data_IF_176442836442
#
_entry.id   IF_176442836442
#
_cell.length_a   1.000
_cell.length_b   1.000
_cell.length_c   1.000
_cell.angle_alpha   90.00
_cell.angle_beta   90.00
_cell.angle_gamma   90.00
#
_symmetry.space_group_name_H-M   'P 1'
#
loop_
_entity.id
_entity.type
_entity.pdbx_description
1 polymer ?
#
# COMPACT_ATOMS: atom_id res chain seq x y z
N UNK A 1 16.78 -16.05 9.24
CA UNK A 1 16.80 -16.48 7.85
C UNK A 1 17.59 -15.53 6.97
N UNK A 2 18.42 -15.84 5.80
CA UNK A 2 18.90 -14.61 5.05
C UNK A 2 17.40 -14.50 3.39
N UNK A 3 17.90 -13.45 3.42
CA UNK A 3 17.34 -12.40 2.19
C UNK A 3 17.14 -14.19 0.54
N UNK A 4 18.32 -14.31 0.45
CA UNK A 4 18.76 -15.46 -0.36
C UNK A 4 17.74 -17.09 -0.42
N UNK A 5 17.06 -17.44 0.64
CA UNK A 5 15.88 -18.14 0.88
C UNK A 5 14.74 -17.98 0.73
N UNK A 6 14.38 -16.85 0.75
CA UNK A 6 12.73 -16.19 0.22
C UNK A 6 13.08 -15.55 -0.87
N UNK A 7 13.79 -15.76 -1.78
CA UNK A 7 13.83 -15.63 -3.38
C UNK A 7 14.27 -16.49 -4.23
N UNK A 8 13.64 -16.69 -5.20
CA UNK A 8 13.98 -17.42 -6.44
C UNK A 8 15.21 -17.02 -7.17
N UNK A 9 16.58 -17.58 -7.47
CA UNK A 9 17.51 -17.11 -8.00
C UNK A 9 17.02 -16.14 -9.25
N UNK A 10 17.79 -15.00 -9.55
CA UNK A 10 17.21 -13.95 -10.65
C UNK A 10 16.92 -12.75 -9.84
N UNK A 11 17.26 -11.21 -10.92
CA UNK A 11 17.36 -10.29 -10.24
C UNK A 11 15.38 -9.90 -11.15
N UNK A 12 14.98 -8.93 -10.22
CA UNK A 12 13.74 -8.39 -10.56
C UNK A 12 13.53 -7.86 -12.00
N UNK A 13 12.60 -9.29 -12.55
CA UNK A 13 12.06 -8.71 -14.22
C UNK A 13 11.27 -7.54 -14.37
N UNK A 14 11.97 -6.45 -15.50
CA UNK A 14 10.92 -5.76 -16.01
C UNK A 14 9.88 -6.32 -16.53
N UNK A 15 8.29 -6.00 -16.43
CA UNK A 15 7.19 -6.05 -17.25
C UNK A 15 6.42 -5.32 -17.46
N UNK A 16 6.82 -4.12 -17.83
CA UNK A 16 6.03 -2.90 -18.44
C UNK A 16 7.03 -1.61 -18.13
N UNK A 17 7.23 -0.53 -18.49
CA UNK A 17 7.62 0.72 -18.48
C UNK A 17 7.16 1.85 -19.54
N UNK A 18 7.16 3.00 -19.07
CA UNK A 18 6.74 4.02 -19.91
C UNK A 18 5.70 5.02 -19.54
N UNK A 19 5.80 4.86 -18.05
CA UNK A 19 4.14 5.05 -16.98
C UNK A 19 5.57 6.73 -16.53
N UNK A 20 4.66 7.40 -15.78
CA UNK A 20 4.89 8.58 -15.31
C UNK A 20 5.59 7.97 -13.80
N UNK A 21 4.73 7.75 -12.61
CA UNK A 21 4.85 7.89 -11.62
C UNK A 21 3.92 6.55 -11.00
N UNK A 22 4.41 4.91 -11.14
CA UNK A 22 3.86 4.19 -10.73
C UNK A 22 3.61 4.09 -9.40
N UNK A 23 2.49 3.92 -8.55
CA UNK A 23 1.76 3.07 -7.56
C UNK A 23 0.66 2.06 -7.30
N UNK A 24 0.19 1.69 -6.25
CA UNK A 24 -0.68 0.69 -5.91
C UNK A 24 -0.94 -0.19 -6.12
N UNK A 25 -0.25 -1.10 -6.50
CA UNK A 25 -0.55 -2.09 -6.99
C UNK A 25 -1.31 -3.00 -6.27
N UNK A 26 -2.25 -4.15 -6.98
CA UNK A 26 -3.30 -4.43 -6.86
C UNK A 26 -3.54 -5.90 -7.60
N UNK A 27 -3.69 -7.18 -7.18
CA UNK A 27 -4.01 -7.86 -7.63
C UNK A 27 -5.02 -8.82 -7.93
N UNK A 28 -5.97 -8.78 -9.13
CA UNK A 28 -6.85 -9.24 -8.96
C UNK A 28 -7.42 -10.82 -9.05
N UNK A 29 -8.37 -11.14 -8.34
CA UNK A 29 -8.43 -12.65 -8.71
C UNK A 29 -8.77 -13.18 -9.82
N UNK A 30 -9.52 -12.43 -10.80
CA UNK A 30 -9.62 -12.36 -12.31
C UNK A 30 -8.26 -12.53 -13.41
N UNK A 31 -6.82 -12.91 -12.60
CA UNK A 31 -5.52 -12.67 -13.06
C UNK A 31 -5.18 -11.99 -13.75
N UNK A 32 -5.47 -10.90 -13.01
CA UNK A 32 -4.12 -9.18 -13.68
C UNK A 32 -4.27 -8.30 -12.67
N UNK A 33 -3.22 -7.53 -13.04
CA UNK A 33 -2.63 -6.33 -11.94
C UNK A 33 -3.44 -5.15 -12.55
N UNK A 34 -3.55 -4.56 -11.59
CA UNK A 34 -4.45 -2.80 -11.01
C UNK A 34 -3.15 -1.84 -10.52
N UNK A 35 -3.11 -1.12 -10.88
CA UNK A 35 -2.13 -0.09 -10.54
C UNK A 35 -2.28 1.22 -11.06
N UNK A 36 -1.91 2.64 -10.35
CA UNK A 36 -2.05 3.72 -10.27
C UNK A 36 -0.68 4.34 -10.99
N UNK A 37 -0.89 5.08 -12.17
CA UNK A 37 -0.17 6.13 -12.34
C UNK A 37 -0.24 7.33 -11.98
N UNK A 38 0.23 8.04 -10.53
CA UNK A 38 -0.63 9.05 -10.51
C UNK A 38 -0.29 10.45 -11.05
N UNK A 39 0.96 10.52 -12.05
CA UNK A 39 0.94 11.61 -12.72
C UNK A 39 0.17 12.07 -14.13
N UNK A 40 -0.46 10.72 -14.14
CA UNK A 40 -1.55 10.47 -15.42
C UNK A 40 -2.46 10.57 -15.30
N UNK A 41 -2.78 10.28 -14.29
CA UNK A 41 -4.19 10.24 -13.80
C UNK A 41 -5.25 9.46 -14.41
N UNK A 42 -4.22 7.90 -14.04
CA UNK A 42 -4.90 6.86 -14.73
C UNK A 42 -4.93 5.70 -13.76
N UNK A 43 -5.44 4.81 -13.48
CA UNK A 43 -5.52 3.29 -13.38
C UNK A 43 -5.40 2.06 -14.69
N UNK A 44 -4.02 1.63 -14.28
CA UNK A 44 -3.57 1.03 -15.93
C UNK A 44 -4.11 -0.90 -15.21
N UNK A 45 -4.45 -1.42 -16.20
CA UNK A 45 -4.31 -2.61 -16.32
C UNK A 45 -3.13 -3.22 -16.72
N UNK A 46 -2.08 -4.14 -16.47
CA UNK A 46 -1.49 -5.40 -16.82
C UNK A 46 -2.06 -6.59 -16.65
N UNK A 47 -2.00 -7.89 -17.90
CA UNK A 47 -2.25 -8.90 -17.92
C UNK A 47 -1.01 -9.66 -18.50
N UNK A 48 -0.97 -10.81 -17.61
CA UNK A 48 0.42 -11.71 -17.72
C UNK A 48 0.92 -11.84 -18.82
N UNK A 49 -0.22 -11.88 -20.37
CA UNK A 49 0.57 -12.02 -21.78
C UNK A 49 1.49 -10.69 -21.88
N UNK A 50 1.75 -9.59 -21.06
CA UNK A 50 2.23 -8.37 -21.15
C UNK A 50 1.19 -7.08 -21.64
N UNK A 51 0.01 -7.43 -21.62
CA UNK A 51 -0.42 -6.11 -22.43
C UNK A 51 -1.05 -5.09 -20.93
N UNK A 52 -1.18 -3.72 -21.45
CA UNK A 52 -1.31 -3.06 -21.14
C UNK A 52 -2.43 -2.43 -21.11
N UNK A 53 -3.25 -1.97 -20.48
CA UNK A 53 -4.53 -1.05 -20.93
C UNK A 53 -5.09 -0.05 -19.75
N UNK A 54 -5.61 1.70 -20.08
CA UNK A 54 -6.29 2.15 -19.24
C UNK A 54 -7.81 1.97 -18.44
N UNK A 55 -7.62 1.43 -17.40
CA UNK A 55 -8.65 0.67 -17.05
C UNK A 55 -9.72 1.48 -15.98
N UNK A 56 -9.12 2.99 -15.92
CA UNK A 56 -9.99 3.97 -15.17
C UNK A 56 -9.43 5.30 -15.84
N UNK A 57 -10.16 6.37 -16.39
CA UNK A 57 -9.81 7.54 -16.64
C UNK A 57 -10.55 8.90 -16.30
N UNK A 58 -11.03 9.83 -15.81
CA UNK A 58 -9.96 10.21 -14.50
C UNK A 58 -9.66 9.39 -13.46
N UNK A 59 -8.66 8.82 -12.87
CA UNK A 59 -8.44 7.97 -11.66
C UNK A 59 -8.21 8.87 -10.24
N UNK A 60 -8.67 10.25 -10.60
CA UNK A 60 -8.49 11.12 -9.25
C UNK A 60 -7.37 11.68 -8.69
N UNK A 61 -6.16 11.17 -9.61
CA UNK A 61 -4.97 10.81 -9.37
C UNK A 61 -4.90 9.65 -8.29
N UNK A 62 -5.14 8.74 -8.28
CA UNK A 62 -5.01 7.30 -7.37
C UNK A 62 -3.85 7.45 -7.04
N UNK A 63 -3.81 7.02 -5.90
CA UNK A 63 -2.55 6.38 -5.24
C UNK A 63 -2.56 4.80 -4.59
N UNK A 64 -2.48 4.02 -3.60
CA UNK A 64 -3.38 3.07 -3.23
C UNK A 64 -4.02 2.48 -3.34
N UNK A 65 -4.07 1.08 -3.54
CA UNK A 65 -5.49 0.37 -4.41
C UNK A 65 -5.02 -0.57 -3.33
N UNK A 66 -6.60 -1.19 -3.01
CA UNK A 66 -7.06 -2.63 -2.62
C UNK A 66 -7.96 -2.74 -3.04
N UNK A 67 -8.42 -4.37 -2.04
CA UNK A 67 -9.68 -4.46 -2.60
C UNK A 67 -10.92 -5.10 -1.18
N UNK A 68 -12.06 -4.78 -0.87
CA UNK A 68 -12.72 -4.88 -0.14
C UNK A 68 -13.09 -6.77 -0.01
N UNK A 69 -13.62 -6.64 1.00
CA UNK A 69 -14.19 -8.63 1.23
C UNK A 69 -15.22 -8.85 0.18
N UNK A 70 -15.69 -7.92 -0.77
CA UNK A 70 -16.49 -8.24 -1.70
C UNK A 70 -15.92 -8.22 -3.41
N UNK A 71 -14.84 -7.72 -3.12
CA UNK A 71 -13.30 -7.68 -4.36
C UNK A 71 -13.25 -6.63 -5.47
N UNK A 72 -14.23 -5.35 -4.79
CA UNK A 72 -14.26 -4.27 -4.94
C UNK A 72 -13.13 -3.40 -4.66
N UNK A 73 -13.26 -2.63 -6.02
CA UNK A 73 -11.80 -1.42 -5.78
C UNK A 73 -11.79 -0.84 -5.18
N UNK A 74 -10.80 -0.52 -3.59
CA UNK A 74 -10.65 0.86 -3.03
C UNK A 74 -9.55 1.47 -3.27
N UNK A 75 -9.79 3.26 -3.63
CA UNK A 75 -8.79 3.53 -3.87
C UNK A 75 -8.40 4.78 -3.19
N UNK A 76 -7.45 5.54 -2.62
CA UNK A 76 -6.53 6.90 -2.40
C UNK A 76 -6.52 7.60 -3.53
N UNK A 77 -7.64 8.48 -3.26
CA UNK A 77 -7.59 9.46 -4.65
C UNK A 77 -6.81 10.83 -3.67
N UNK A 78 -5.20 11.38 -4.18
CA UNK A 78 -4.66 12.41 -4.15
C UNK A 78 -5.42 13.48 -4.43
N UNK A 79 -5.86 13.66 -6.03
CA UNK A 79 -5.86 15.17 -6.65
C UNK A 79 -7.83 15.45 -6.11
N UNK A 80 -8.50 13.99 -5.74
CA UNK A 80 -10.08 14.36 -5.09
C UNK A 80 -10.27 14.39 -3.38
N UNK A 81 -8.59 14.36 -2.95
CA UNK A 81 -8.53 14.36 -1.45
C UNK A 81 -9.51 13.34 -0.99
N UNK A 82 -9.80 12.09 -1.15
CA UNK A 82 -10.51 11.35 -0.54
C UNK A 82 -10.51 9.43 -0.78
N UNK A 83 -11.65 8.84 -0.24
CA UNK A 83 -10.83 7.73 -0.44
C UNK A 83 -12.46 6.95 -1.00
N UNK A 84 -12.50 5.94 -2.19
CA UNK A 84 -13.38 5.96 -3.37
C UNK A 84 -13.40 4.20 -2.71
N UNK A 85 -14.95 3.95 -3.49
CA UNK A 85 -15.07 2.44 -3.70
C UNK A 85 -15.37 2.39 -5.11
N UNK A 86 -15.02 1.82 -6.49
CA UNK A 86 -15.34 1.19 -7.26
C UNK A 86 -16.48 0.10 -7.60
N UNK A 87 -17.78 0.34 -7.50
CA UNK A 87 -19.35 -0.49 -7.19
C UNK A 87 -18.95 -1.76 -8.89
N UNK A 88 -19.75 -2.31 -8.77
CA UNK A 88 -19.72 -3.54 -9.78
C UNK A 88 -20.57 -2.91 -10.98
N UNK A 89 -21.26 -2.07 -11.30
CA UNK A 89 -21.38 -1.58 -12.48
C UNK A 89 -20.33 -0.69 -12.55
N UNK A 90 -19.42 -0.18 -11.87
CA UNK A 90 -18.30 0.97 -12.72
C UNK A 90 -18.66 2.32 -11.65
N UNK A 91 -19.68 2.28 -11.38
CA UNK A 91 -19.51 3.40 -10.37
C UNK A 91 -18.96 3.83 -9.40
N UNK A 92 -18.49 5.02 -9.04
CA UNK A 92 -17.53 4.95 -8.06
C UNK A 92 -17.90 6.13 -7.07
N UNK A 93 -18.11 5.41 -6.33
CA UNK A 93 -18.66 6.04 -4.16
C UNK A 93 -17.51 6.74 -3.41
N UNK A 94 -17.90 7.53 -2.67
CA UNK A 94 -17.12 8.00 -1.74
C UNK A 94 -17.87 7.74 -0.54
N UNK A 95 -16.71 6.90 0.19
CA UNK A 95 -16.50 6.34 1.12
C UNK A 95 -15.85 7.31 2.51
N UNK A 96 -14.92 8.30 2.46
CA UNK A 96 -14.76 9.06 2.96
C UNK A 96 -13.99 9.97 2.20
N UNK A 97 -14.14 11.78 2.48
CA UNK A 97 -13.04 12.90 2.30
C UNK A 97 -13.51 14.20 3.24
N UNK A 98 -13.91 14.01 4.66
CA UNK A 98 -13.82 14.38 5.25
C UNK A 98 -14.05 14.06 6.14
N UNK A 99 -13.23 14.99 7.53
CA UNK A 99 -13.35 14.42 8.99
C UNK A 99 -13.19 15.76 10.57
N UNK A 100 -14.18 15.29 10.74
CA UNK A 100 -14.84 16.91 11.73
C UNK A 100 -14.68 17.76 10.67
N UNK A 101 -15.43 18.01 9.57
CA UNK A 101 -15.97 19.19 9.04
C UNK A 101 -14.88 19.57 8.18
N UNK A 102 -14.17 19.14 8.15
CA UNK A 102 -12.64 19.67 7.34
C UNK A 102 -12.48 18.28 6.33
N UNK A 103 -11.62 19.00 4.75
CA UNK A 103 -11.21 17.85 3.87
C UNK A 103 -9.86 17.06 4.60
N UNK A 104 -10.06 16.15 4.02
CA UNK A 104 -8.90 15.28 4.38
C UNK A 104 -7.51 15.86 3.73
N UNK A 105 -6.11 15.68 4.07
CA UNK A 105 -5.02 15.96 3.55
C UNK A 105 -4.59 15.41 1.85
N UNK A 106 -4.41 14.12 1.72
CA UNK A 106 -4.51 13.47 0.05
C UNK A 106 -3.94 11.89 1.18
N UNK A 107 -5.17 11.28 1.04
CA UNK A 107 -4.96 9.83 1.00
C UNK A 107 -4.64 8.82 0.52
N UNK A 108 -3.87 8.16 0.98
CA UNK A 108 -2.16 8.12 0.75
C UNK A 108 -2.49 6.33 0.24
N UNK A 109 -2.33 6.11 0.93
CA UNK A 109 -2.52 4.17 0.72
C UNK A 109 -2.98 3.16 1.72
N UNK A 110 -3.58 2.47 1.57
CA UNK A 110 -5.00 1.60 2.14
C UNK A 110 -5.01 -0.26 2.00
N UNK A 111 -5.31 -0.68 3.62
CA UNK A 111 -5.94 -1.84 3.91
C UNK A 111 -7.19 -2.29 4.23
N UNK A 112 -7.57 -3.40 4.00
CA UNK A 112 -9.14 -4.01 4.28
C UNK A 112 -8.66 -4.70 5.33
N UNK A 113 -9.15 -4.74 6.47
CA UNK A 113 -9.61 -5.70 7.73
C UNK A 113 -10.37 -7.06 7.62
N UNK A 114 -10.29 -8.30 7.90
CA UNK A 114 -11.49 -8.94 7.35
C UNK A 114 -12.57 -8.63 7.99
N UNK A 115 -12.68 -7.89 8.88
CA UNK A 115 -14.44 -7.71 9.09
C UNK A 115 -14.57 -6.25 7.87
N UNK A 116 -14.54 -5.95 7.36
CA UNK A 116 -14.11 -5.36 6.05
C UNK A 116 -14.33 -3.40 6.72
N UNK A 117 -13.70 -3.58 7.85
CA UNK A 117 -13.01 -2.13 8.20
C UNK A 117 -12.02 -1.99 7.12
N UNK A 118 -11.82 -0.10 6.83
CA UNK A 118 -10.94 0.03 6.35
C UNK A 118 -9.77 1.05 6.38
N UNK A 119 -8.96 0.64 6.56
CA UNK A 119 -7.73 1.52 7.13
C UNK A 119 -6.85 2.30 6.24
N UNK A 120 -6.34 4.03 6.45
CA UNK A 120 -5.77 4.16 5.20
C UNK A 120 -5.04 5.32 6.14
N UNK A 121 -3.77 6.23 5.16
CA UNK A 121 -3.02 7.09 6.18
C UNK A 121 -3.50 8.26 4.81
N UNK A 122 -3.22 8.97 5.78
CA UNK A 122 -3.79 10.60 5.18
C UNK A 122 -2.35 11.70 5.18
N UNK A 123 -1.13 11.62 4.92
CA UNK A 123 -0.24 12.59 4.20
C UNK A 123 -0.72 13.51 3.40
N UNK A 124 0.11 15.24 3.08
CA UNK A 124 -0.01 15.92 2.43
C UNK A 124 0.95 15.97 1.28
N UNK A 125 0.41 14.93 0.84
CA UNK A 125 1.31 14.34 -0.74
C UNK A 125 0.92 15.02 -1.86
N UNK A 126 -0.68 15.15 -2.00
CA UNK A 126 -1.09 15.55 -3.27
C UNK A 126 -1.54 17.45 -3.43
N UNK A 127 -1.50 17.89 -2.03
CA UNK A 127 -2.07 19.29 -1.60
C UNK A 127 -0.59 20.21 -1.12
N UNK A 128 -0.81 21.40 -1.82
CA UNK A 128 -0.17 22.39 -0.90
C UNK A 128 -0.11 23.08 0.36
N UNK A 129 0.49 23.13 1.01
CA UNK A 129 0.33 24.01 2.07
C UNK A 129 -0.97 24.52 2.90
N UNK A 130 -1.16 25.34 1.90
CA UNK A 130 -2.11 26.32 2.16
C UNK A 130 -3.57 25.64 1.95
N UNK A 131 -3.48 24.62 1.52
CA UNK A 131 -4.51 23.52 1.38
C UNK A 131 -5.12 22.54 2.34
N UNK A 132 -3.95 22.26 3.17
CA UNK A 132 -4.25 21.19 4.11
C UNK A 132 -5.00 22.02 5.38
N UNK A 133 -6.03 21.50 5.68
CA UNK A 133 -7.22 21.90 6.55
C UNK A 133 -7.32 20.35 8.13
N UNK A 134 -6.66 19.61 7.72
CA UNK A 134 -6.61 18.89 8.99
C UNK A 134 -5.24 19.02 9.86
N UNK A 135 -5.80 19.10 10.97
CA UNK A 135 -4.74 19.70 12.33
C UNK A 135 -3.30 19.10 12.09
N UNK A 136 -3.16 17.62 11.57
CA UNK A 136 -2.22 16.33 11.30
C UNK A 136 -2.24 15.27 10.35
N UNK A 137 -1.13 14.48 10.42
CA UNK A 137 -0.64 13.84 8.92
C UNK A 137 -1.18 12.28 9.98
N UNK A 138 -2.83 11.84 9.61
CA UNK A 138 -3.76 10.83 10.53
C UNK A 138 -3.49 9.55 10.02
N UNK A 139 -3.45 8.98 10.29
CA UNK A 139 -3.90 7.10 10.46
C UNK A 139 -5.40 6.82 10.54
N UNK A 140 -6.38 6.83 9.43
CA UNK A 140 -7.50 6.89 9.89
C UNK A 140 -8.31 5.13 9.52
N UNK A 141 -9.70 4.82 9.72
CA UNK A 141 -10.06 4.12 9.78
C UNK A 141 -11.93 4.24 9.65
N UNK A 142 -12.22 3.65 8.05
CA UNK A 142 -13.46 3.15 8.02
C UNK A 142 -14.04 2.54 8.69
N UNK A 143 -15.19 2.37 9.22
CA UNK A 143 -16.03 1.17 9.84
C UNK A 143 -16.82 0.65 9.15
N UNK A 144 -17.50 -0.57 9.39
CA UNK A 144 -18.14 -1.66 8.55
C UNK A 144 -19.38 -0.50 8.19
N UNK A 145 -19.73 0.29 9.05
CA UNK A 145 -21.17 1.06 9.20
C UNK A 145 -20.42 2.19 8.79
N UNK A 146 -19.87 2.93 7.95
CA UNK A 146 -19.61 3.59 7.54
C UNK A 146 -18.97 5.16 8.46
N UNK A 147 -19.04 4.84 9.31
CA UNK A 147 -18.25 5.92 10.28
C UNK A 147 -16.86 6.25 10.41
N UNK A 148 -15.99 7.31 10.25
CA UNK A 148 -14.85 7.31 9.99
C UNK A 148 -14.44 8.10 11.09
N UNK A 149 -13.08 7.63 12.03
CA UNK A 149 -12.10 7.60 13.01
C UNK A 149 -10.36 7.87 12.64
N UNK A 150 -10.04 8.68 13.54
CA UNK A 150 -8.92 9.22 13.30
C UNK A 150 -8.19 8.17 14.88
N UNK A 151 -7.02 7.62 14.64
CA UNK A 151 -6.67 6.54 15.21
C UNK A 151 -5.28 7.20 15.95
N UNK A 152 -4.61 7.81 14.55
CA UNK A 152 -3.31 7.97 15.24
C UNK A 152 -3.02 9.38 14.31
N UNK A 153 -2.49 10.45 15.43
CA UNK A 153 -2.37 11.85 14.60
C UNK A 153 -0.78 12.05 15.03
N UNK A 154 0.34 11.77 15.10
CA UNK A 154 1.25 12.30 15.47
C UNK A 154 2.35 11.25 14.44
N UNK A 155 2.21 10.90 13.39
CA UNK A 155 2.62 10.92 12.23
C UNK A 155 3.28 12.08 11.28
N UNK A 156 4.82 11.92 10.87
CA UNK A 156 5.35 13.10 10.22
C UNK A 156 4.49 12.84 8.86
N UNK A 157 4.74 11.62 8.13
CA UNK A 157 4.47 11.73 6.96
C UNK A 157 3.66 10.00 6.90
N UNK A 158 2.59 9.44 7.14
CA UNK A 158 2.75 8.15 7.15
C UNK A 158 2.15 7.54 5.63
N UNK A 159 2.78 6.44 5.51
CA UNK A 159 2.73 5.97 3.92
C UNK A 159 2.04 4.29 4.15
N UNK A 160 2.95 3.51 3.38
CA UNK A 160 2.80 2.37 3.29
C UNK A 160 1.78 1.38 4.48
N UNK A 161 0.84 0.56 4.52
CA UNK A 161 0.62 0.24 6.02
C UNK A 161 0.28 -1.44 5.93
N UNK A 162 0.55 -2.53 6.74
CA UNK A 162 -0.24 -3.76 6.41
C UNK A 162 -0.46 -4.20 7.73
N UNK A 163 -1.60 -5.28 7.66
CA UNK A 163 -2.27 -6.37 9.01
C UNK A 163 -0.79 -7.59 8.78
N UNK A 164 -0.50 -7.65 10.23
CA UNK A 164 0.27 -9.43 10.73
C UNK A 164 -0.81 -10.00 9.41
N UNK A 165 -0.36 -11.53 9.80
CA UNK A 165 -1.09 -12.32 9.49
C UNK A 165 -2.34 -13.00 9.84
N UNK A 166 -2.48 -12.52 11.41
CA UNK A 166 -3.98 -13.00 12.04
C UNK A 166 -4.50 -11.35 12.50
N UNK A 167 -4.06 -9.90 11.86
CA UNK A 167 -4.29 -8.63 12.21
C UNK A 167 -4.31 -8.63 13.61
N UNK A 168 -3.73 -9.06 14.15
CA UNK A 168 -3.24 -8.94 15.56
C UNK A 168 -2.13 -7.37 15.85
N UNK A 169 -1.88 -7.41 14.66
CA UNK A 169 -0.65 -5.89 14.50
C UNK A 169 -1.25 -5.10 13.30
N UNK A 170 -0.91 -3.81 13.89
CA UNK A 170 -1.03 -3.15 12.46
C UNK A 170 0.29 -2.48 12.33
N UNK A 171 0.91 -2.43 10.96
CA UNK A 171 2.39 -1.64 10.53
C UNK A 171 1.69 -0.55 9.69
N UNK A 172 2.35 0.49 9.99
CA UNK A 172 2.78 1.65 9.32
C UNK A 172 4.09 2.40 9.58
N UNK A 173 4.29 2.80 8.32
CA UNK A 173 5.86 3.61 8.37
C UNK A 173 5.51 5.23 7.88
N UNK A 174 6.37 5.40 8.72
CA UNK A 174 6.55 7.05 8.45
C UNK A 174 7.86 7.20 7.32
N UNK A 175 7.45 7.77 6.02
CA UNK A 175 8.33 7.98 4.93
C UNK A 175 9.09 9.47 5.50
N UNK A 176 8.91 10.44 6.45
CA UNK A 176 9.93 11.62 6.89
C UNK A 176 10.87 11.26 7.70
N UNK A 177 10.04 10.09 8.94
CA UNK A 177 11.25 9.93 10.12
C UNK A 177 12.14 8.37 9.15
N UNK A 178 11.60 8.17 8.45
CA UNK A 178 12.66 6.78 8.24
C UNK A 178 12.22 5.48 8.60
N UNK A 179 11.08 5.07 9.51
CA UNK A 179 10.92 3.86 9.92
C UNK A 179 9.50 3.06 9.99
N UNK A 180 9.45 2.33 10.44
CA UNK A 180 7.81 1.31 10.26
C UNK A 180 7.68 1.73 11.74
N UNK A 181 6.41 1.81 11.77
CA UNK A 181 5.97 1.43 13.30
C UNK A 181 4.81 0.34 13.72
N UNK A 182 4.68 -0.27 14.82
CA UNK A 182 3.57 -1.26 14.71
C UNK A 182 2.75 -0.88 16.21
N UNK A 183 1.19 -1.49 15.77
CA UNK A 183 0.28 -1.06 16.56
C UNK A 183 -0.28 -2.30 16.91
N UNK A 184 -0.55 -2.80 18.56
CA UNK A 184 -1.87 -3.59 18.53
C UNK A 184 -2.98 -3.54 18.15
N UNK A 185 -3.82 -4.27 17.60
CA UNK A 185 -5.00 -4.33 17.84
C UNK A 185 -5.78 -4.99 18.34
N UNK A 186 -6.94 -3.63 18.93
CA UNK A 186 -7.76 -3.85 20.22
C UNK A 186 -8.72 -4.92 19.40
N UNK A 187 -9.38 -5.25 20.07
CA UNK A 187 -11.17 -6.05 19.63
C UNK A 187 -11.83 -4.33 19.53
N UNK A 188 -12.62 -4.77 18.27
CA UNK A 188 -13.40 -3.52 17.80
C UNK A 188 -12.47 -2.67 17.30
N UNK A 189 -10.76 -2.77 17.10
CA UNK A 189 -9.99 -2.17 16.02
C UNK A 189 -9.19 -0.67 16.17
N UNK A 190 -9.15 -0.78 17.33
CA UNK A 190 -8.72 0.47 17.60
C UNK A 190 -7.36 -0.02 18.05
N UNK A 191 -6.43 1.35 18.08
CA UNK A 191 -4.69 0.81 18.05
C UNK A 191 -4.19 1.13 19.23
N UNK A 192 -3.04 0.40 19.81
CA UNK A 192 -2.69 0.61 20.99
C UNK A 192 -0.93 0.33 21.40
N UNK A 193 -0.07 0.51 22.23
CA UNK A 193 1.01 0.30 22.01
C UNK A 193 2.20 0.52 20.82
N UNK A 194 2.12 1.37 20.53
CA UNK A 194 2.83 1.97 19.42
C UNK A 194 4.29 1.70 20.01
N UNK A 195 5.13 0.74 18.90
CA UNK A 195 6.42 0.90 18.88
C UNK A 195 6.96 0.71 17.31
N UNK A 196 8.14 1.17 17.02
CA UNK A 196 8.91 1.39 15.98
C UNK A 196 9.82 -0.09 16.17
N UNK A 197 9.29 -0.60 15.08
CA UNK A 197 9.98 -1.96 14.89
C UNK A 197 10.75 -2.40 13.62
N UNK A 198 11.27 -1.37 12.86
CA UNK A 198 12.45 -1.00 11.58
C UNK A 198 12.56 0.46 11.62
N UNK A 199 14.05 0.50 11.66
CA UNK A 199 14.94 1.36 11.13
C UNK A 199 15.57 1.15 9.84
N UNK A 200 15.17 2.43 8.78
CA UNK A 200 14.92 2.29 7.48
C UNK A 200 15.57 3.09 7.22
N UNK A 201 16.63 4.15 7.66
CA UNK A 201 17.17 5.05 7.56
C UNK A 201 18.78 4.78 6.95
N UNK A 202 18.82 5.06 5.60
CA UNK A 202 19.98 4.82 4.34
C UNK A 202 20.65 6.42 4.03
N UNK A 203 21.72 6.13 3.59
CA UNK A 203 22.56 7.59 2.83
C UNK A 203 22.19 7.59 1.56
N UNK A 204 21.53 6.22 0.91
CA UNK A 204 20.79 6.67 -0.35
C UNK A 204 19.52 7.31 -0.43
N UNK A 205 19.24 7.82 -1.50
CA UNK A 205 17.86 8.48 -2.04
C UNK A 205 16.71 7.44 -1.74
N UNK A 206 15.84 8.23 -0.83
CA UNK A 206 14.92 6.42 -0.59
C UNK A 206 14.10 7.04 0.41
N UNK A 207 12.79 6.85 1.02
CA UNK A 207 11.94 6.76 2.36
C UNK A 207 11.44 5.26 2.36
N UNK A 208 10.77 4.89 3.33
CA UNK A 208 9.51 3.93 3.21
C UNK A 208 8.47 4.32 2.50
N UNK A 209 7.86 3.50 2.07
CA UNK A 209 6.54 3.55 0.96
C UNK A 209 6.03 2.48 1.59
N UNK A 210 5.31 2.03 -0.11
CA UNK A 210 4.41 1.03 0.50
C UNK A 210 4.88 -0.72 0.85
N UNK A 211 4.61 -1.44 1.62
CA UNK A 211 4.06 -2.84 2.26
C UNK A 211 3.20 -3.58 2.10
N UNK A 212 3.91 -4.69 2.02
CA UNK A 212 3.18 -5.90 2.00
C UNK A 212 3.88 -7.25 3.05
N UNK A 213 3.06 -8.08 3.44
CA UNK A 213 3.14 -9.12 4.62
C UNK A 213 3.64 -10.50 4.29
N UNK A 214 4.29 -11.55 4.03
CA UNK A 214 4.07 -12.96 3.37
C UNK A 214 3.20 -13.57 4.69
N UNK A 215 3.04 -15.32 4.37
CA UNK A 215 2.51 -15.85 5.20
C UNK A 215 3.30 -16.07 6.60
N UNK A 216 4.37 -16.19 6.16
CA UNK A 216 5.45 -16.36 7.97
C UNK A 216 5.62 -15.49 8.46
N UNK A 217 4.80 -14.40 8.20
CA UNK A 217 5.08 -12.48 8.84
C UNK A 217 5.99 -12.02 8.55
N UNK A 218 7.08 -11.89 7.41
CA UNK A 218 8.03 -11.39 6.72
C UNK A 218 7.65 -9.93 6.47
N UNK A 219 8.38 -8.81 7.03
CA UNK A 219 7.30 -7.41 6.03
C UNK A 219 8.09 -6.89 5.20
N UNK A 220 8.06 -7.11 3.99
CA UNK A 220 8.28 -6.31 2.90
C UNK A 220 7.76 -4.61 3.00
N UNK A 221 9.02 -3.96 2.82
CA UNK A 221 8.98 -2.61 2.86
C UNK A 221 9.70 -1.66 1.29
N UNK A 222 9.05 -1.09 0.67
CA UNK A 222 9.66 -0.22 -0.58
C UNK A 222 10.34 0.99 0.22
N UNK A 223 11.87 1.06 -0.24
CA UNK A 223 12.39 1.90 0.16
C UNK A 223 13.81 2.25 -0.20
N UNK A 224 14.78 2.75 0.18
CA UNK A 224 15.72 3.12 -0.78
C UNK A 224 16.63 2.15 -0.84
N UNK A 225 16.88 2.43 -2.23
CA UNK A 225 17.28 0.81 -3.24
C UNK A 225 17.22 -0.07 -3.50
N UNK A 226 16.08 -0.23 -3.06
CA UNK A 226 14.48 -1.76 -3.31
C UNK A 226 13.74 -2.17 -2.46
N UNK A 227 13.02 -3.33 -2.14
CA UNK A 227 12.28 -3.65 -1.29
C UNK A 227 13.21 -4.63 -0.22
N UNK A 228 12.94 -3.97 1.02
CA UNK A 228 13.65 -4.42 2.46
C UNK A 228 12.21 -5.15 2.94
N UNK A 229 13.51 -6.41 3.58
CA UNK A 229 12.78 -7.61 4.04
C UNK A 229 13.09 -7.40 5.37
N UNK A 230 11.48 -7.71 6.48
CA UNK A 230 12.54 -7.84 7.82
C UNK A 230 11.75 -8.96 8.51
N UNK A 231 12.32 -9.85 9.29
CA UNK A 231 11.50 -10.88 9.87
C UNK A 231 10.59 -9.98 11.22
N UNK A 232 9.64 -10.68 11.70
CA UNK A 232 8.61 -10.41 12.20
C UNK A 232 9.35 -9.42 13.49
N UNK A 233 10.14 -10.02 13.93
CA UNK A 233 11.18 -8.90 15.12
C UNK A 233 11.73 -7.86 14.92
N UNK A 234 11.32 -7.48 13.38
CA UNK A 234 12.12 -6.49 12.81
C UNK A 234 13.83 -6.53 12.53
N UNK A 235 14.33 -7.58 12.44
CA UNK A 235 15.47 -7.69 12.16
C UNK A 235 15.54 -7.78 10.33
N UNK A 236 16.18 -7.10 9.62
CA UNK A 236 16.19 -6.56 8.67
C UNK A 236 17.23 -8.36 7.92
N UNK A 237 16.82 -9.05 7.07
CA UNK A 237 16.78 -10.06 6.59
C UNK A 237 18.06 -9.38 4.80
N UNK A 238 17.30 -8.29 4.65
CA UNK A 238 18.45 -7.65 2.84
C UNK A 238 17.23 -6.77 2.58
N UNK A 239 17.97 -6.57 1.28
CA UNK A 239 16.74 -6.04 0.46
C UNK A 239 16.89 -6.79 -1.74
N UNK A 240 15.88 -6.42 -1.28
CA UNK A 240 15.61 -6.75 -3.15
C UNK A 240 15.88 -5.78 -4.25
N UNK A 241 17.09 -5.44 -4.62
CA UNK A 241 17.61 -4.52 -5.46
C UNK A 241 16.82 -4.45 -6.62
N UNK A 242 16.29 -3.15 -6.63
CA UNK A 242 15.76 -2.80 -8.10
C UNK A 242 15.92 -1.63 -9.29
N UNK A 243 16.27 -2.08 -10.21
CA UNK A 243 16.76 -0.90 -10.82
C UNK A 243 16.22 0.55 -10.86
N UNK A 244 14.89 1.01 -10.76
CA UNK A 244 14.33 1.66 -10.52
C UNK A 244 14.38 1.97 -8.64
N UNK A 245 13.74 3.43 -8.35
CA UNK A 245 13.59 3.38 -7.18
C UNK A 245 11.84 2.55 -6.82
N UNK A 246 11.49 1.49 -5.69
CA UNK A 246 10.15 1.28 -5.62
C UNK A 246 9.30 2.29 -4.97
N UNK A 247 8.29 2.09 -5.22
CA UNK A 247 7.10 3.21 -4.32
C UNK A 247 6.22 1.98 -3.61
N UNK A 248 5.43 1.00 -4.17
CA UNK A 248 4.73 0.14 -3.58
C UNK A 248 5.02 -1.03 -4.25
N UNK A 249 4.18 -2.08 -3.63
CA UNK A 249 4.47 -3.72 -3.99
C UNK A 249 2.75 -4.53 -3.32
N UNK A 250 2.78 -5.81 -4.27
CA UNK A 250 1.52 -6.72 -4.01
C UNK A 250 1.74 -7.90 -3.99
N UNK A 251 1.32 -8.51 -3.47
CA UNK A 251 1.08 -10.09 -4.45
C UNK A 251 0.21 -10.47 -5.02
N UNK A 252 0.74 -11.42 -6.06
CA UNK A 252 -0.47 -12.16 -6.83
C UNK A 252 0.41 -13.25 -7.59
N UNK A 253 -0.47 -13.68 -8.58
CA UNK A 253 -0.60 -14.82 -9.38
C UNK A 253 -1.27 -15.64 -7.99
N UNK A 254 -2.05 -16.72 -9.10
CA UNK A 254 -2.49 -18.17 -7.98
C UNK A 254 -2.20 -18.59 -7.02
N UNK A 255 -0.69 -18.78 -7.25
CA UNK A 255 -0.39 -19.48 -6.13
C UNK A 255 0.39 -18.29 -4.72
N UNK A 256 0.30 -17.06 -5.50
CA UNK A 256 0.65 -15.88 -4.50
C UNK A 256 2.06 -15.67 -3.86
N UNK A 257 2.78 -16.25 -4.94
CA UNK A 257 4.20 -16.46 -4.50
C UNK A 257 4.97 -15.63 -5.65
N UNK A 258 3.99 -13.79 -6.50
CA UNK A 258 5.12 -13.14 -7.38
C UNK A 258 4.62 -11.67 -6.31
N UNK A 259 5.97 -11.30 -5.69
CA UNK A 259 6.02 -9.57 -5.78
C UNK A 259 5.70 -9.09 -7.05
N UNK A 260 4.67 -8.35 -7.36
CA UNK A 260 4.79 -7.23 -8.01
C UNK A 260 5.16 -5.64 -7.33
N UNK A 261 6.04 -5.15 -7.73
CA UNK A 261 6.91 -4.11 -7.78
C UNK A 261 6.51 -3.00 -8.28
N UNK A 262 5.86 -1.69 -8.36
CA UNK A 262 5.68 -0.74 -8.35
C UNK A 262 7.11 0.03 -8.20
N UNK A 263 7.63 0.99 -9.54
CA UNK A 263 9.07 1.64 -8.96
C UNK A 263 9.01 2.87 -10.70
N UNK A 264 8.84 4.03 -9.66
CA UNK A 264 9.04 5.26 -10.86
C UNK A 264 8.21 5.14 -12.23
N UNK A 265 8.92 4.53 -12.85
CA UNK A 265 8.80 4.74 -14.33
C UNK A 265 7.95 3.03 -14.77
N UNK A 266 8.18 2.19 -14.20
CA UNK A 266 8.05 0.98 -14.49
C UNK A 266 7.42 -0.32 -13.17
N UNK A 267 7.09 -1.08 -13.92
CA UNK A 267 6.85 -2.11 -12.83
C UNK A 267 8.02 -3.52 -12.99
N UNK A 268 8.17 -4.09 -11.85
CA UNK A 268 8.54 -5.20 -12.18
C UNK A 268 8.29 -6.66 -11.30
N UNK A 269 8.91 -7.54 -11.11
CA UNK A 269 7.96 -9.00 -10.35
C UNK A 269 9.68 -9.69 -10.28
N UNK A 270 9.21 -10.62 -9.01
CA UNK A 270 10.11 -11.22 -8.51
C UNK A 270 9.30 -12.22 -8.19
N UNK A 271 9.95 -13.98 -8.13
CA UNK A 271 9.33 -14.68 -7.27
C UNK A 271 10.00 -15.07 -6.12
N UNK A 272 8.72 -15.32 -5.24
CA UNK A 272 9.19 -15.92 -3.71
C UNK A 272 8.80 -17.27 -3.54
N UNK A 273 9.84 -17.71 -2.10
CA UNK A 273 9.50 -19.08 -1.63
C UNK A 273 8.41 -19.20 -0.67
N UNK A 274 8.08 -17.85 0.05
CA UNK A 274 6.63 -17.69 0.73
C UNK A 274 5.92 -16.97 0.03
N UNK A 275 4.48 -17.38 0.32
CA UNK A 275 3.24 -16.72 -0.55
C UNK A 275 3.51 -15.69 0.16
N UNK A 276 2.50 -14.61 -0.40
CA UNK A 276 1.89 -13.31 0.22
C UNK A 276 0.85 -13.62 1.04
N UNK A 277 0.37 -13.07 2.09
CA UNK A 277 -0.85 -12.84 2.88
C UNK A 277 -1.97 -13.10 1.45
N UNK A 278 -3.24 -13.61 1.68
CA UNK A 278 -4.37 -13.49 0.61
C UNK A 278 -4.67 -12.31 0.99
N UNK A 279 -5.43 -11.42 -0.22
CA UNK A 279 -6.18 -10.59 0.60
C UNK A 279 -7.65 -11.06 1.46
N UNK A 280 -8.29 -9.80 1.71
CA UNK A 280 -9.55 -10.03 2.69
C UNK A 280 -10.82 -10.87 1.87
N UNK A 281 -10.34 -10.97 0.50
CA UNK A 281 -11.98 -11.01 -0.70
C UNK A 281 -11.27 -12.71 -0.75
N UNK A 282 -10.39 -13.10 -0.80
CA UNK A 282 -9.90 -15.07 -0.49
C UNK A 282 -9.87 -15.53 0.87
N UNK A 283 -10.80 -14.81 1.99
CA UNK A 283 -10.83 -15.33 3.17
C UNK A 283 -12.18 -16.06 3.08
#
# INVERSE_FOLDING_TARGET
>A
MKLKSLIEPGDPEQIATGFQFTEGPVWRPEGYLLFSDISANHIYKWTPDGAVMVWREPSGNSNGLTLDCEGRLIACEHGNRRVSRTEADGTVVVLADHYGGKRLNSPNDVVVRSDGAIYFTDPPYGIQPEQQEQPCNGLYRIRPDGALELLVDDFERPNGLAFSTDESVLYVDDSARRHVRAFDVRPGGTLANSRIVADMDHPQPGSPDGMKIDQAGHLYVTGATGVWVFEPDGACLGVIVTPERPANCAWGDADGRTLYITARTSLYRVRVTVPGVPGVWLR
#
